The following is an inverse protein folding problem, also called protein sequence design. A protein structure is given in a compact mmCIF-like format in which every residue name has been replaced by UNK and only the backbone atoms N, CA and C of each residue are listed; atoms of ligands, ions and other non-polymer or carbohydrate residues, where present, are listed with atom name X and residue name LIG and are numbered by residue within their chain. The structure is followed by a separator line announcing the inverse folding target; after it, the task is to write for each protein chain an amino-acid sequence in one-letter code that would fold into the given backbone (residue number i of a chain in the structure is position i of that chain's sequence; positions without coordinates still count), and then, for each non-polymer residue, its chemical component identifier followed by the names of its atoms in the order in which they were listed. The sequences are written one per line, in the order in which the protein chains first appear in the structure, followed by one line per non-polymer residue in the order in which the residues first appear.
data_IF_735279261552
#
_entry.id   IF_735279261552
#
_cell.length_a   1.000
_cell.length_b   1.000
_cell.length_c   1.000
_cell.angle_alpha   90.00
_cell.angle_beta   90.00
_cell.angle_gamma   90.00
#
_symmetry.space_group_name_H-M   'P 1'
#
loop_
_entity.id
_entity.type
_entity.pdbx_description
1 polymer ?
#
# COMPACT_ATOMS: atom_id res chain seq x y z
N UNK A 1 4.11 -22.56 -32.12
CA UNK A 1 3.06 -21.93 -31.49
C UNK A 1 3.31 -20.58 -31.30
N UNK A 2 2.82 -19.43 -32.18
CA UNK A 2 2.92 -17.93 -32.09
C UNK A 2 3.37 -17.34 -30.93
N UNK A 3 3.83 -16.59 -30.46
CA UNK A 3 4.52 -15.49 -29.30
C UNK A 3 3.66 -14.39 -29.49
N UNK A 4 2.04 -14.39 -28.59
CA UNK A 4 1.39 -13.20 -28.22
C UNK A 4 1.97 -11.80 -27.97
N UNK A 5 3.32 -12.14 -26.91
CA UNK A 5 3.71 -10.96 -26.75
C UNK A 5 4.33 -9.85 -27.28
N UNK A 6 4.93 -10.69 -28.90
CA UNK A 6 5.61 -9.74 -29.32
C UNK A 6 4.61 -8.64 -30.53
N UNK A 7 3.17 -9.09 -30.63
CA UNK A 7 2.28 -8.45 -31.34
C UNK A 7 1.63 -7.12 -30.86
N UNK A 8 1.69 -7.36 -29.45
CA UNK A 8 1.43 -6.00 -28.41
C UNK A 8 2.32 -4.79 -28.84
N UNK A 9 3.82 -5.18 -28.77
CA UNK A 9 5.12 -4.04 -28.71
C UNK A 9 5.06 -3.28 -29.87
N UNK A 10 4.38 -4.45 -31.24
CA UNK A 10 4.60 -3.07 -32.38
C UNK A 10 3.51 -2.03 -32.85
N UNK A 11 2.30 -2.58 -32.30
CA UNK A 11 1.06 -1.39 -32.35
C UNK A 11 1.51 -0.43 -31.27
N UNK A 12 2.07 -0.40 -30.25
CA UNK A 12 2.42 0.88 -29.13
C UNK A 12 3.19 1.39 -29.86
N UNK A 13 4.55 1.30 -30.66
CA UNK A 13 5.41 1.76 -31.67
C UNK A 13 5.12 2.48 -32.17
N UNK A 14 3.81 1.65 -33.15
CA UNK A 14 3.21 3.05 -34.32
C UNK A 14 2.47 3.96 -33.87
N UNK A 15 1.82 4.16 -33.00
CA UNK A 15 0.92 4.79 -32.68
C UNK A 15 1.86 6.07 -32.16
N UNK A 16 3.26 6.23 -31.26
CA UNK A 16 3.85 7.26 -31.41
C UNK A 16 4.57 7.89 -32.22
N UNK A 17 4.97 7.86 -33.16
CA UNK A 17 5.32 8.58 -34.22
C UNK A 17 4.14 8.83 -35.15
N UNK A 18 3.13 9.51 -34.89
CA UNK A 18 2.16 10.20 -35.39
C UNK A 18 1.64 11.43 -34.92
N UNK A 19 2.29 11.84 -33.66
CA UNK A 19 1.70 13.11 -33.10
C UNK A 19 2.83 13.95 -33.08
N UNK A 20 3.48 14.39 -33.88
CA UNK A 20 4.41 15.98 -33.76
C UNK A 20 4.07 16.15 -34.93
N UNK A 21 3.28 17.57 -34.99
CA UNK A 21 3.10 18.88 -35.84
C UNK A 21 2.26 19.91 -35.28
N UNK A 22 2.39 21.22 -34.36
CA UNK A 22 1.57 22.09 -34.46
C UNK A 22 1.66 22.94 -33.70
N UNK A 23 1.75 24.51 -33.95
CA UNK A 23 3.15 25.25 -33.34
C UNK A 23 1.49 25.96 -32.18
N UNK A 24 2.56 26.69 -31.02
CA UNK A 24 1.92 27.63 -30.43
C UNK A 24 0.79 28.86 -30.55
N UNK A 25 -0.02 28.81 -29.73
CA UNK A 25 -0.94 30.31 -29.83
C UNK A 25 -1.63 30.35 -28.63
N UNK A 26 -1.11 31.46 -27.31
CA UNK A 26 -1.37 31.60 -26.41
C UNK A 26 -2.87 32.60 -26.18
N UNK A 27 -4.29 32.10 -25.97
CA UNK A 27 -5.15 33.00 -26.10
C UNK A 27 -5.88 32.73 -24.39
N UNK A 28 -6.02 33.64 -23.86
CA UNK A 28 -6.96 34.07 -22.12
C UNK A 28 -8.60 33.50 -22.56
N UNK A 29 -8.80 32.63 -22.17
CA UNK A 29 -10.03 32.73 -22.58
C UNK A 29 -10.86 31.46 -20.97
N UNK A 30 -12.27 31.98 -20.63
CA UNK A 30 -12.77 31.42 -19.29
C UNK A 30 -12.48 30.03 -18.74
N UNK A 31 -12.34 29.62 -17.96
CA UNK A 31 -12.28 28.18 -17.44
C UNK A 31 -13.30 27.25 -18.06
N UNK A 32 -13.32 26.74 -19.64
CA UNK A 32 -13.77 26.13 -19.58
C UNK A 32 -14.46 24.24 -18.85
N UNK A 33 -15.56 23.67 -18.72
CA UNK A 33 -15.87 23.02 -17.90
C UNK A 33 -14.75 21.61 -18.27
N UNK A 34 -14.22 20.80 -16.98
CA UNK A 34 -13.43 19.54 -17.24
C UNK A 34 -13.51 18.77 -18.05
N UNK A 35 -12.94 18.72 -19.08
CA UNK A 35 -12.60 17.66 -20.39
C UNK A 35 -13.21 16.22 -19.08
N UNK A 36 -14.36 15.53 -19.79
CA UNK A 36 -14.99 14.77 -18.61
C UNK A 36 -13.69 13.53 -19.37
N UNK A 37 -13.06 13.25 -20.30
CA UNK A 37 -12.01 12.16 -20.63
C UNK A 37 -10.79 12.44 -19.71
N UNK A 38 -10.51 13.75 -19.15
CA UNK A 38 -9.43 13.82 -18.44
C UNK A 38 -10.01 14.24 -16.57
N UNK A 39 -10.67 14.24 -16.54
CA UNK A 39 -11.15 14.67 -15.03
C UNK A 39 -13.08 14.47 -14.69
N UNK A 40 -13.23 13.28 -13.33
CA UNK A 40 -14.60 12.99 -13.24
C UNK A 40 -14.35 12.82 -11.65
N UNK A 41 -15.44 13.72 -11.75
CA UNK A 41 -16.02 13.61 -10.15
C UNK A 41 -16.86 12.34 -9.64
N UNK A 42 -17.20 11.99 -8.37
CA UNK A 42 -17.51 11.18 -8.26
C UNK A 42 -18.53 11.89 -6.97
N UNK A 43 -19.40 12.05 -6.36
CA UNK A 43 -20.08 12.59 -5.54
C UNK A 43 -20.63 11.83 -4.19
N UNK A 44 -20.21 11.56 -3.34
CA UNK A 44 -19.68 13.09 -2.53
C UNK A 44 -18.33 12.88 -2.69
N UNK A 45 -16.95 12.30 -3.01
CA UNK A 45 -15.69 11.66 -3.38
C UNK A 45 -14.98 12.71 -4.01
N UNK A 46 -15.61 13.77 -4.38
CA UNK A 46 -14.91 14.55 -5.38
C UNK A 46 -14.05 14.29 -6.79
N UNK A 47 -13.39 15.46 -6.63
CA UNK A 47 -13.10 14.94 -8.58
C UNK A 47 -11.35 14.55 -8.61
N UNK A 48 -11.27 13.54 -9.34
CA UNK A 48 -10.11 13.13 -10.13
C UNK A 48 -9.68 13.01 -11.55
N UNK A 49 -8.56 13.62 -11.64
CA UNK A 49 -8.05 13.66 -12.46
C UNK A 49 -6.97 13.05 -13.42
N UNK A 50 -6.40 13.03 -14.39
CA UNK A 50 -5.35 11.94 -15.13
C UNK A 50 -4.41 13.05 -15.64
N UNK A 51 -4.47 14.27 -15.28
CA UNK A 51 -3.44 14.98 -15.58
C UNK A 51 -1.72 15.16 -14.79
N UNK A 52 -1.58 15.67 -15.22
CA UNK A 52 -0.06 15.58 -13.94
C UNK A 52 -0.34 16.26 -12.75
N UNK A 53 -0.07 15.32 -11.49
CA UNK A 53 1.03 14.35 -11.72
C UNK A 53 0.50 12.83 -11.99
N UNK A 54 -0.46 12.97 -11.72
CA UNK A 54 -1.51 11.49 -12.04
C UNK A 54 -0.48 10.79 -13.37
N UNK A 55 -0.41 11.83 -14.73
CA UNK A 55 0.01 10.70 -15.37
C UNK A 55 1.68 11.59 -15.41
N UNK A 56 2.91 10.76 -15.48
CA UNK A 56 4.01 11.45 -15.52
C UNK A 56 4.86 10.33 -16.88
N UNK A 57 6.04 10.38 -16.60
CA UNK A 57 7.30 9.44 -17.27
C UNK A 57 7.58 8.03 -16.35
N UNK A 58 6.88 7.91 -15.42
CA UNK A 58 6.87 7.29 -14.41
C UNK A 58 5.70 6.35 -13.96
N UNK A 59 4.41 7.06 -14.79
CA UNK A 59 3.31 6.62 -14.78
C UNK A 59 2.53 6.68 -16.53
N UNK A 60 2.88 6.13 -17.48
CA UNK A 60 2.28 6.71 -18.53
C UNK A 60 1.27 6.95 -19.31
N UNK A 61 0.45 5.22 -18.19
CA UNK A 61 -1.10 5.44 -18.36
C UNK A 61 -1.64 5.85 -17.22
N UNK A 62 -2.16 6.19 -16.91
CA UNK A 62 -3.45 6.88 -15.48
C UNK A 62 -4.85 6.60 -16.61
N UNK A 63 -5.64 6.03 -15.57
CA UNK A 63 -6.57 5.76 -16.12
C UNK A 63 -8.10 7.02 -14.81
N UNK A 64 -8.77 7.43 -15.02
CA UNK A 64 -9.85 8.06 -14.28
C UNK A 64 -10.06 6.39 -12.94
N UNK A 65 -10.87 6.57 -11.82
CA UNK A 65 -11.09 5.37 -11.05
C UNK A 65 -12.42 4.66 -11.60
N UNK A 66 -12.66 3.39 -11.36
CA UNK A 66 -14.00 2.88 -11.75
C UNK A 66 -15.07 3.72 -10.95
N UNK A 67 -16.49 3.56 -10.95
CA UNK A 67 -17.68 4.33 -10.56
C UNK A 67 -17.67 3.07 -9.00
N UNK A 68 -17.88 3.92 -7.73
CA UNK A 68 -17.96 3.66 -5.98
C UNK A 68 -18.56 1.97 -6.03
N UNK A 69 -19.50 2.01 -7.25
CA UNK A 69 -20.20 0.40 -6.95
C UNK A 69 -19.91 -0.78 -7.92
N UNK A 70 -19.07 -0.35 -8.76
CA UNK A 70 -17.97 -1.25 -8.97
C UNK A 70 -16.93 -1.78 -8.07
N UNK A 71 -16.26 -0.84 -7.59
CA UNK A 71 -14.71 -0.89 -6.53
C UNK A 71 -15.87 -1.92 -5.95
N UNK A 72 -16.82 -1.38 -4.92
CA UNK A 72 -17.58 -2.33 -4.02
C UNK A 72 -16.60 -1.76 -2.87
N UNK A 73 -16.28 -0.73 -2.42
CA UNK A 73 -14.71 -0.74 -1.12
C UNK A 73 -16.33 -0.98 0.32
N UNK A 74 -15.96 -1.89 0.61
CA UNK A 74 -15.97 -2.66 1.98
C UNK A 74 -15.27 -2.62 3.31
N UNK A 75 -15.95 -2.13 4.63
CA UNK A 75 -15.23 -1.84 5.58
C UNK A 75 -15.46 -3.02 6.87
N UNK A 76 -14.96 -4.16 6.68
CA UNK A 76 -15.08 -5.12 7.88
C UNK A 76 -14.57 -5.14 9.18
N UNK A 77 -15.34 -4.72 10.25
CA UNK A 77 -15.05 -4.58 11.78
C UNK A 77 -14.31 -5.82 12.28
N UNK A 78 -13.64 -6.13 12.83
CA UNK A 78 -13.47 -7.20 13.57
C UNK A 78 -13.07 -6.74 15.00
N UNK A 79 -13.53 -7.26 16.07
CA UNK A 79 -13.13 -7.11 17.62
C UNK A 79 -12.73 -8.36 18.22
N UNK A 80 -12.16 -8.41 19.63
CA UNK A 80 -12.62 -9.45 20.51
C UNK A 80 -13.96 -10.11 20.86
N UNK A 81 -15.28 -9.31 20.74
CA UNK A 81 -16.21 -9.50 20.68
C UNK A 81 -16.83 -10.36 19.08
N UNK A 82 -16.05 -10.22 18.32
CA UNK A 82 -16.64 -10.78 17.26
C UNK A 82 -15.35 -10.93 16.17
N UNK A 83 -14.05 -11.99 16.78
CA UNK A 83 -13.13 -12.03 15.88
C UNK A 83 -13.25 -12.83 14.29
N UNK A 84 -14.76 -13.39 14.40
CA UNK A 84 -14.99 -14.02 13.28
C UNK A 84 -15.63 -13.71 12.42
N UNK A 85 -16.70 -12.97 12.52
CA UNK A 85 -17.72 -12.65 12.18
C UNK A 85 -17.85 -10.80 11.64
N UNK A 86 -17.87 -10.47 10.21
CA UNK A 86 -17.66 -9.00 10.08
C UNK A 86 -18.66 -8.00 10.27
N UNK A 87 -18.48 -6.89 11.45
CA UNK A 87 -19.34 -6.05 11.44
C UNK A 87 -19.55 -5.13 9.85
N UNK A 88 -20.09 -4.71 9.21
CA UNK A 88 -19.91 -3.66 7.94
C UNK A 88 -19.41 -2.69 8.81
N UNK A 89 -18.71 -1.38 8.49
CA UNK A 89 -18.57 -0.39 8.40
C UNK A 89 -19.13 0.28 7.64
N UNK A 90 -20.00 1.47 7.49
CA UNK A 90 -20.63 2.17 5.99
C UNK A 90 -20.05 3.83 6.50
N UNK A 91 -19.70 4.65 5.52
CA UNK A 91 -19.25 5.49 5.06
C UNK A 91 -20.43 6.58 5.17
N UNK A 92 -21.87 6.58 4.77
CA UNK A 92 -23.02 6.95 4.55
C UNK A 92 -23.73 6.72 5.56
N UNK A 93 -23.31 5.84 7.05
CA UNK A 93 -24.14 5.37 7.68
C UNK A 93 -23.62 5.44 9.46
N UNK A 94 -23.07 6.62 10.12
CA UNK A 94 -22.58 6.73 11.16
C UNK A 94 -23.58 5.83 12.12
N UNK A 95 -24.38 5.18 12.38
CA UNK A 95 -25.39 4.55 12.81
C UNK A 95 -24.12 2.70 12.93
N UNK A 96 -23.72 3.10 11.68
CA UNK A 96 -23.14 1.22 11.72
C UNK A 96 -22.25 1.28 12.61
N UNK A 97 -21.17 2.22 13.13
CA UNK A 97 -20.41 2.37 13.56
C UNK A 97 -20.57 2.37 14.95
N UNK A 98 -21.63 3.28 14.99
CA UNK A 98 -22.36 3.35 16.91
C UNK A 98 -22.89 1.78 17.39
N UNK A 99 -23.75 1.15 16.27
CA UNK A 99 -24.00 0.05 16.69
C UNK A 99 -22.91 -1.76 16.65
N UNK A 100 -21.75 -1.12 16.66
CA UNK A 100 -20.59 -2.29 16.15
C UNK A 100 -19.75 -2.48 17.35
N UNK A 101 -19.23 -3.09 17.93
CA UNK A 101 -18.08 -3.69 18.91
C UNK A 101 -17.01 -2.20 18.78
N UNK A 102 -17.02 -1.67 17.47
CA UNK A 102 -15.88 -0.52 18.26
C UNK A 102 -15.60 -0.16 18.91
N UNK A 103 -14.51 -0.06 19.92
CA UNK A 103 -14.09 0.37 21.32
C UNK A 103 -13.14 1.23 21.09
N UNK A 104 -13.54 2.81 20.99
CA UNK A 104 -13.00 4.10 21.24
C UNK A 104 -11.45 4.41 21.89
N UNK A 105 -11.64 3.70 22.84
CA UNK A 105 -10.58 3.65 23.15
C UNK A 105 -9.14 2.87 22.66
N UNK A 106 -9.65 1.43 22.20
CA UNK A 106 -8.56 0.81 21.37
C UNK A 106 -7.87 0.77 20.85
N UNK A 107 -6.85 0.39 20.34
CA UNK A 107 -6.13 0.65 18.80
C UNK A 107 -6.70 0.31 17.64
N UNK A 108 -7.03 1.01 16.65
CA UNK A 108 -7.39 1.03 15.77
C UNK A 108 -6.98 0.23 14.27
N UNK A 109 -6.51 -0.63 13.90
CA UNK A 109 -6.27 -1.35 13.10
C UNK A 109 -6.46 -1.26 11.50
N UNK A 110 -6.33 -0.33 10.40
CA UNK A 110 -6.42 -0.74 8.94
C UNK A 110 -5.88 -1.42 8.13
N UNK A 111 -6.44 -2.30 7.42
CA UNK A 111 -5.61 -3.67 6.61
C UNK A 111 -6.04 -3.57 5.43
N UNK A 112 -5.33 -3.36 4.15
CA UNK A 112 -5.96 -3.48 3.22
C UNK A 112 -4.63 -4.24 2.12
N UNK A 113 -5.13 -4.82 1.25
CA UNK A 113 -4.95 -5.75 0.29
C UNK A 113 -4.74 -5.10 -0.81
N UNK A 114 -3.99 -5.68 -1.84
CA UNK A 114 -3.04 -6.07 -2.70
C UNK A 114 -3.47 -5.82 -4.40
N UNK A 115 -2.88 -5.70 -5.36
CA UNK A 115 -3.97 -6.15 -6.61
C UNK A 115 -3.98 -7.67 -6.82
N UNK A 116 -4.92 -7.62 -7.49
CA UNK A 116 -5.53 -9.27 -7.61
C UNK A 116 -6.04 -10.23 -6.38
N UNK A 117 -6.15 -8.95 -4.94
CA UNK A 117 -6.39 -10.07 -3.89
C UNK A 117 -7.81 -9.28 -3.42
N UNK A 118 -8.17 -9.84 -1.38
CA UNK A 118 -9.51 -9.35 -1.47
C UNK A 118 -9.30 -9.08 0.22
N UNK A 119 -10.58 -8.54 0.83
CA UNK A 119 -10.23 -8.58 1.80
C UNK A 119 -10.15 -10.17 3.10
N UNK A 120 -10.52 -10.83 2.22
CA UNK A 120 -10.71 -12.62 2.63
C UNK A 120 -9.72 -13.65 2.51
N UNK A 121 -8.16 -12.79 1.86
CA UNK A 121 -7.07 -13.47 1.69
C UNK A 121 -6.61 -14.03 2.89
N UNK A 122 -5.96 -15.54 3.59
CA UNK A 122 -5.69 -16.06 4.65
C UNK A 122 -4.63 -15.15 5.43
N UNK A 123 -3.77 -14.53 5.05
CA UNK A 123 -2.81 -13.58 5.90
C UNK A 123 -3.83 -12.62 6.42
N UNK A 124 -4.59 -11.82 5.77
CA UNK A 124 -5.41 -10.91 6.57
C UNK A 124 -6.30 -11.49 7.65
N UNK A 125 -6.62 -12.63 7.56
CA UNK A 125 -7.64 -13.11 9.00
C UNK A 125 -6.54 -13.45 9.20
N UNK A 126 -5.39 -14.41 9.46
CA UNK A 126 -4.39 -14.62 10.52
C UNK A 126 -3.62 -12.73 10.97
N UNK A 127 -3.45 -12.09 10.28
CA UNK A 127 -3.03 -10.98 11.29
C UNK A 127 -3.90 -10.45 11.69
N UNK A 128 -5.01 -10.27 11.59
CA UNK A 128 -6.28 -9.72 12.50
C UNK A 128 -6.00 -10.42 13.66
N UNK A 129 -6.43 -12.16 13.53
CA UNK A 129 -6.13 -12.76 14.15
C UNK A 129 -4.99 -12.49 15.86
N UNK A 130 -4.30 -12.53 14.86
CA UNK A 130 -2.71 -11.85 16.07
C UNK A 130 -2.67 -10.53 16.59
N UNK A 131 -3.30 -9.27 15.98
CA UNK A 131 -3.41 -8.22 16.74
C UNK A 131 -4.61 -8.56 17.63
N UNK A 132 -5.81 -9.29 17.25
CA UNK A 132 -6.93 -9.09 18.71
C UNK A 132 -6.45 -10.47 19.48
N UNK A 133 -5.09 -11.63 19.77
CA UNK A 133 -4.82 -11.72 20.67
C UNK A 133 -3.89 -10.95 21.05
N UNK A 134 -2.94 -10.51 21.10
CA UNK A 134 -1.77 -9.90 21.41
C UNK A 134 -2.39 -8.24 22.37
N UNK A 135 -3.75 -7.71 22.04
CA UNK A 135 -3.85 -6.44 22.72
C UNK A 135 -5.56 -6.27 22.18
N UNK A 136 -5.75 -5.41 23.28
CA UNK A 136 -7.45 -4.56 22.73
C UNK A 136 -7.54 -3.78 21.88
N UNK A 137 -7.81 -4.11 20.34
CA UNK A 137 -8.37 -3.76 19.50
C UNK A 137 -9.27 -3.76 18.02
N UNK A 138 -9.57 -2.88 17.65
CA UNK A 138 -10.39 -3.10 16.64
C UNK A 138 -9.41 -3.26 15.53
N UNK A 139 -9.59 -4.00 14.41
CA UNK A 139 -9.08 -4.53 13.48
C UNK A 139 -10.14 -3.90 11.94
N UNK A 140 -10.27 -3.04 11.42
CA UNK A 140 -10.79 -2.86 9.64
C UNK A 140 -10.24 -3.43 8.54
N UNK A 141 -10.74 -4.70 8.06
CA UNK A 141 -10.62 -4.92 7.09
C UNK A 141 -10.92 -3.75 6.18
N UNK A 142 -10.24 -3.43 4.98
CA UNK A 142 -10.62 -2.79 3.64
C UNK A 142 -10.41 -3.40 2.60
N UNK A 143 -11.48 -3.97 2.30
CA UNK A 143 -11.97 -5.05 1.02
C UNK A 143 -12.26 -3.97 -0.30
N UNK A 144 -11.59 -4.24 -1.26
CA UNK A 144 -11.58 -3.39 -2.40
C UNK A 144 -11.28 -4.51 -3.50
N UNK A 145 -11.69 -5.20 -3.06
CA UNK A 145 -11.98 -6.68 -4.32
C UNK A 145 -12.21 -6.30 -5.68
N UNK A 146 -13.50 -5.78 -5.07
CA UNK A 146 -14.65 -5.26 -6.73
C UNK A 146 -13.64 -4.31 -7.93
N UNK A 147 -12.47 -3.15 -7.56
CA UNK A 147 -11.44 -2.08 -8.10
C UNK A 147 -9.96 -3.20 -8.23
N UNK A 148 -9.54 -4.19 -7.58
CA UNK A 148 -8.29 -4.70 -7.44
C UNK A 148 -7.94 -5.58 -8.88
N UNK A 149 -8.71 -6.12 -9.38
CA UNK A 149 -8.33 -7.03 -10.64
C UNK A 149 -7.55 -6.32 -12.06
N UNK A 150 -7.48 -6.82 -13.03
CA UNK A 150 -6.95 -6.76 -13.95
C UNK A 150 -7.73 -5.12 -14.63
N UNK A 151 -7.23 -4.75 -15.79
CA UNK A 151 -5.65 -4.16 -15.83
C UNK A 151 -5.36 -3.66 -14.47
N UNK A 152 -3.90 -3.81 -14.26
CA UNK A 152 -3.40 -3.31 -13.26
C UNK A 152 -3.19 -1.30 -13.69
N UNK A 153 -3.58 -1.18 -14.24
CA UNK A 153 -3.52 0.49 -14.77
C UNK A 153 -4.46 0.96 -14.01
N UNK A 154 -5.69 0.29 -13.90
CA UNK A 154 -7.06 0.13 -13.95
C UNK A 154 -7.21 0.51 -11.75
N UNK A 155 -6.49 -0.79 -11.64
CA UNK A 155 -6.71 -0.84 -10.07
C UNK A 155 -5.72 0.36 -9.52
N UNK A 156 -4.44 0.67 -10.18
CA UNK A 156 -3.68 1.54 -9.65
C UNK A 156 -4.74 3.53 -9.83
N UNK A 157 -5.24 3.77 -10.69
CA UNK A 157 -6.55 4.15 -10.48
C UNK A 157 -7.34 4.49 -9.28
N UNK A 158 -8.25 3.30 -9.45
CA UNK A 158 -9.31 2.61 -8.37
C UNK A 158 -8.84 3.21 -7.02
N UNK A 159 -7.61 2.94 -6.26
CA UNK A 159 -6.87 2.89 -5.00
C UNK A 159 -6.89 4.13 -4.84
N UNK A 160 -6.95 5.53 -5.60
CA UNK A 160 -6.89 6.83 -5.50
C UNK A 160 -8.29 7.32 -4.77
N UNK A 161 -9.84 6.64 -5.08
CA UNK A 161 -10.99 6.98 -5.22
C UNK A 161 -11.07 5.59 -3.71
N UNK A 162 -10.31 4.87 -3.26
CA UNK A 162 -10.54 4.10 -2.12
C UNK A 162 -9.98 4.55 -1.22
N UNK A 163 -8.91 5.32 -1.32
CA UNK A 163 -8.14 6.43 -0.28
C UNK A 163 -8.79 7.46 0.32
N UNK A 164 -9.91 7.89 -0.66
CA UNK A 164 -10.63 8.79 -0.34
C UNK A 164 -11.87 8.31 0.41
N UNK A 165 -12.47 7.85 0.25
CA UNK A 165 -13.36 6.55 0.64
C UNK A 165 -13.10 6.40 2.01
N UNK A 166 -12.05 5.50 2.22
CA UNK A 166 -11.43 5.10 3.77
C UNK A 166 -11.21 6.12 4.38
N UNK A 167 -10.39 7.21 4.00
CA UNK A 167 -10.07 8.54 4.78
C UNK A 167 -11.57 8.92 5.38
N UNK A 168 -12.89 9.43 4.14
CA UNK A 168 -14.23 9.35 5.01
C UNK A 168 -14.68 8.45 6.62
N UNK A 169 -14.27 7.35 6.64
CA UNK A 169 -14.59 6.56 6.97
C UNK A 169 -14.46 6.96 8.37
N UNK A 170 -12.23 6.62 8.35
CA UNK A 170 -11.51 7.20 9.17
C UNK A 170 -11.94 8.33 10.03
N UNK A 171 -12.33 9.72 9.25
CA UNK A 171 -12.80 10.95 9.36
C UNK A 171 -14.06 10.69 10.38
N UNK A 172 -15.45 10.08 10.57
CA UNK A 172 -16.26 9.03 10.99
C UNK A 172 -15.60 8.67 12.14
N UNK A 173 -14.88 8.00 12.29
CA UNK A 173 -14.66 7.26 13.70
C UNK A 173 -13.44 8.42 14.88
N UNK A 174 -13.07 9.32 13.77
CA UNK A 174 -12.37 10.60 14.91
C UNK A 174 -13.74 11.41 15.12
N UNK A 175 -14.77 11.55 14.51
CA UNK A 175 -15.75 12.23 15.16
C UNK A 175 -16.59 11.69 15.97
N UNK A 176 -16.47 9.82 16.30
CA UNK A 176 -16.88 9.49 16.96
C UNK A 176 -15.95 9.46 18.57
N UNK A 177 -14.88 10.32 18.51
CA UNK A 177 -13.84 10.10 19.72
C UNK A 177 -12.88 9.42 19.48
N UNK A 178 -12.54 8.41 18.45
CA UNK A 178 -11.10 7.56 18.11
C UNK A 178 -9.91 8.90 18.26
N UNK A 179 -9.21 8.63 18.86
CA UNK A 179 -8.03 9.65 18.74
C UNK A 179 -7.42 9.31 17.01
N UNK A 180 -6.52 10.51 16.24
CA UNK A 180 -5.55 9.61 15.52
C UNK A 180 -4.59 8.95 15.62
N UNK A 181 -3.69 9.38 16.35
CA UNK A 181 -2.44 8.67 17.06
C UNK A 181 -2.71 6.95 17.07
N UNK A 182 -4.27 7.00 17.42
CA UNK A 182 -4.14 5.50 17.49
C UNK A 182 -4.79 4.86 16.36
N UNK A 183 -4.81 5.11 14.73
CA UNK A 183 -5.10 4.51 13.72
C UNK A 183 -3.55 4.09 13.35
N UNK A 184 -3.28 2.99 12.84
CA UNK A 184 -2.27 1.94 12.56
C UNK A 184 -3.09 1.35 10.95
N UNK A 185 -2.76 2.04 9.84
CA UNK A 185 -3.19 1.52 8.75
C UNK A 185 -1.65 0.65 8.01
N UNK A 186 -2.25 -0.48 7.81
CA UNK A 186 -1.36 -1.50 6.86
C UNK A 186 -1.73 -1.93 5.80
N UNK A 187 -0.79 -1.71 4.86
CA UNK A 187 -1.49 -2.19 3.58
C UNK A 187 -0.09 -2.59 2.94
N UNK A 188 -0.29 -3.77 2.17
CA UNK A 188 0.18 -4.70 1.02
C UNK A 188 0.30 -4.59 -0.33
N UNK A 189 1.06 -4.35 -0.95
CA UNK A 189 1.55 -3.70 -1.98
C UNK A 189 0.75 -2.80 -2.57
N UNK A 190 -0.31 -2.52 -3.65
CA UNK A 190 -1.18 -1.51 -3.80
C UNK A 190 -1.54 -1.02 -2.75
N UNK A 191 -1.92 -1.75 -1.75
CA UNK A 191 -2.53 -1.45 -0.49
C UNK A 191 -1.60 -0.35 0.65
N UNK A 192 -0.63 -1.01 0.14
CA UNK A 192 0.41 0.04 0.68
C UNK A 192 0.75 2.21 0.54
N UNK A 193 0.25 2.29 -0.72
CA UNK A 193 -0.32 3.56 -1.47
C UNK A 193 -1.44 3.97 -1.17
N UNK A 194 -2.75 2.79 -1.27
CA UNK A 194 -3.58 3.08 -0.69
C UNK A 194 -3.95 4.07 1.00
N UNK A 195 -2.91 3.44 1.62
CA UNK A 195 -2.48 3.69 2.88
C UNK A 195 -1.88 6.01 3.13
N UNK A 196 -1.17 5.63 1.61
CA UNK A 196 -0.59 6.70 1.66
C UNK A 196 -1.95 8.08 1.20
N UNK A 197 -2.50 7.25 0.48
CA UNK A 197 -3.66 8.39 -0.11
C UNK A 197 -4.47 8.36 1.14
N UNK A 198 -5.06 7.81 1.85
CA UNK A 198 -5.62 8.06 3.19
C UNK A 198 -5.30 8.63 4.21
N UNK A 199 -3.79 8.43 4.22
CA UNK A 199 -2.91 9.55 5.01
C UNK A 199 -2.72 11.28 4.26
N UNK A 200 -2.50 11.11 3.27
CA UNK A 200 -2.54 12.47 2.33
C UNK A 200 -4.12 13.17 2.46
N UNK A 201 -5.67 12.50 2.14
CA UNK A 201 -6.28 13.11 2.24
C UNK A 201 -6.92 13.19 3.32
N UNK A 202 -6.49 12.65 4.68
CA UNK A 202 -6.93 12.80 6.01
C UNK A 202 -6.60 14.32 6.33
N UNK A 203 -5.27 14.41 5.92
CA UNK A 203 -4.21 15.70 6.78
C UNK A 203 -5.41 16.91 5.25
N UNK A 204 -5.48 16.86 4.10
CA UNK A 204 -5.93 17.94 3.06
C UNK A 204 -7.38 17.88 3.59
N UNK A 205 -8.28 17.28 3.46
CA UNK A 205 -9.45 17.23 3.69
C UNK A 205 -10.05 17.24 5.63
N UNK A 206 -8.92 17.07 6.24
CA UNK A 206 -9.68 16.75 7.77
C UNK A 206 -8.95 17.40 8.83
N UNK A 207 -7.74 17.87 8.35
CA UNK A 207 -6.48 18.61 9.31
C UNK A 207 -5.96 17.78 10.23
N UNK A 208 -6.24 16.55 9.77
CA UNK A 208 -5.49 15.35 10.72
C UNK A 208 -4.78 14.44 10.17
N UNK A 209 -4.04 13.93 11.00
CA UNK A 209 -3.14 13.05 10.83
C UNK A 209 -3.06 11.73 11.32
N UNK A 210 -2.73 10.26 10.76
CA UNK A 210 -2.70 8.89 11.12
C UNK A 210 -1.30 9.08 11.96
N UNK A 211 -1.93 8.46 12.83
CA UNK A 211 -0.61 7.96 14.01
C UNK A 211 0.24 6.70 13.12
N UNK A 212 0.00 6.08 12.62
CA UNK A 212 1.08 5.05 11.93
C UNK A 212 0.52 4.28 10.51
N UNK A 213 1.70 4.33 9.60
CA UNK A 213 1.54 3.59 8.09
C UNK A 213 2.24 2.19 8.08
N UNK A 214 1.98 1.48 7.83
CA UNK A 214 3.03 0.36 7.51
C UNK A 214 2.99 -0.15 6.01
N UNK A 215 3.68 -0.31 5.16
CA UNK A 215 3.72 -0.30 3.75
C UNK A 215 4.50 -2.01 3.63
N UNK A 216 3.67 -3.03 3.68
CA UNK A 216 4.15 -4.35 3.81
C UNK A 216 4.45 -4.54 1.56
N UNK A 217 5.95 -4.14 1.34
CA UNK A 217 6.29 -4.79 0.01
C UNK A 217 5.45 -3.75 -0.78
N UNK A 218 5.55 -2.12 -0.65
CA UNK A 218 4.71 -1.24 -1.81
C UNK A 218 4.94 -1.44 -3.05
N UNK A 219 4.22 -1.44 -4.02
CA UNK A 219 4.34 -1.82 -5.43
C UNK A 219 4.82 -0.91 -6.59
N UNK A 220 6.30 -1.15 -6.81
CA UNK A 220 7.18 -0.21 -7.45
C UNK A 220 6.47 0.23 -8.91
N UNK A 221 5.67 -0.49 -9.79
CA UNK A 221 5.15 -0.08 -11.35
C UNK A 221 3.87 1.00 -10.56
N UNK A 222 4.03 1.85 -11.62
CA UNK A 222 3.13 3.64 -11.66
C UNK A 222 3.58 4.06 -10.11
N UNK A 223 4.67 3.85 -9.57
CA UNK A 223 4.62 4.80 -8.10
C UNK A 223 6.38 4.94 -7.93
N UNK A 224 6.98 3.84 -8.72
CA UNK A 224 8.49 4.37 -8.65
C UNK A 224 9.24 5.83 -9.12
N UNK A 225 9.62 6.63 -8.36
CA UNK A 225 10.33 8.05 -8.55
C UNK A 225 8.96 8.70 -8.90
N UNK A 226 8.12 8.61 -8.60
CA UNK A 226 6.72 9.94 -8.77
C UNK A 226 6.72 10.63 -7.72
N UNK A 227 6.11 11.84 -7.53
CA UNK A 227 6.04 13.15 -6.71
C UNK A 227 5.42 12.53 -4.96
N UNK A 228 5.60 13.11 -4.21
CA UNK A 228 5.08 11.63 -3.02
C UNK A 228 3.27 12.20 -3.23
N UNK A 229 2.53 12.92 -3.87
CA UNK A 229 1.03 12.99 -3.36
C UNK A 229 0.72 11.58 -4.64
N UNK A 230 1.59 11.12 -5.45
CA UNK A 230 1.01 9.84 -6.04
C UNK A 230 1.21 8.30 -5.28
N UNK A 231 2.09 8.46 -4.53
CA UNK A 231 2.59 7.35 -3.63
C UNK A 231 2.44 7.32 -2.26
N UNK A 232 3.22 6.52 -1.21
CA UNK A 232 3.31 6.39 -0.18
C UNK A 232 4.57 7.04 0.06
N UNK A 233 4.40 8.25 1.03
CA UNK A 233 5.71 8.90 1.41
C UNK A 233 6.16 9.35 2.95
N UNK A 234 6.78 9.46 3.64
CA UNK A 234 7.04 9.59 4.98
C UNK A 234 6.23 10.35 5.70
N UNK A 235 5.66 11.63 4.68
CA UNK A 235 4.17 13.08 5.30
C UNK A 235 3.39 12.40 5.79
N UNK A 236 2.82 11.01 5.07
CA UNK A 236 1.28 10.77 5.18
C UNK A 236 1.11 10.06 6.58
N UNK A 237 1.77 9.70 7.55
CA UNK A 237 1.55 9.42 9.08
C UNK A 237 2.66 10.25 9.66
N UNK A 238 2.12 10.11 10.95
CA UNK A 238 3.56 10.76 12.00
C UNK A 238 4.23 9.48 12.12
N UNK A 239 4.17 8.49 12.04
CA UNK A 239 5.25 7.83 11.45
C UNK A 239 5.01 6.52 10.36
N UNK A 240 5.66 6.27 9.53
CA UNK A 240 6.01 5.04 8.40
C UNK A 240 7.02 4.45 8.61
N UNK A 241 6.48 3.17 8.59
CA UNK A 241 7.42 2.23 8.51
C UNK A 241 7.09 1.41 7.10
N UNK A 242 8.17 0.90 6.56
CA UNK A 242 7.96 0.21 5.08
C UNK A 242 9.05 -0.96 5.24
N UNK A 243 8.44 -2.29 4.96
CA UNK A 243 9.17 -4.05 4.71
C UNK A 243 9.21 -4.46 3.06
N UNK A 244 9.99 -4.18 2.82
CA UNK A 244 10.31 -4.87 1.55
C UNK A 244 10.86 -6.34 1.63
N UNK A 245 9.84 -7.21 0.60
CA UNK A 245 10.52 -8.40 0.57
C UNK A 245 10.95 -8.70 -1.02
N UNK A 246 10.61 -8.06 -1.86
CA UNK A 246 10.72 -8.22 -3.17
C UNK A 246 11.21 -7.16 -3.79
N UNK A 247 11.95 -6.65 -3.62
CA UNK A 247 13.31 -5.06 -4.36
C UNK A 247 13.57 -5.55 -5.38
N UNK A 248 13.72 -6.95 -5.81
CA UNK A 248 13.89 -7.46 -7.01
C UNK A 248 13.50 -6.37 -8.58
N UNK A 249 14.27 -5.37 -9.33
CA UNK A 249 13.89 -4.66 -10.20
C UNK A 249 13.14 -5.02 -11.34
N UNK A 250 11.51 -4.67 -11.57
CA UNK A 250 10.56 -4.96 -12.59
C UNK A 250 10.83 -4.86 -13.85
N UNK A 251 12.22 -3.80 -14.32
CA UNK A 251 12.69 -3.13 -15.11
C UNK A 251 14.60 -3.62 -15.46
N UNK A 252 15.33 -4.45 -15.31
CA UNK A 252 16.52 -4.52 -15.52
C UNK A 252 16.97 -3.15 -16.41
N UNK A 253 17.25 -2.07 -16.31
CA UNK A 253 17.75 -1.04 -16.91
C UNK A 253 18.08 0.56 -15.79
N UNK A 254 16.52 0.49 -15.66
CA UNK A 254 16.27 1.88 -14.69
C UNK A 254 17.35 2.26 -13.25
N UNK A 255 17.69 3.16 -13.19
CA UNK A 255 18.31 4.16 -12.39
C UNK A 255 17.06 4.29 -11.48
N UNK A 256 16.93 3.73 -10.24
CA UNK A 256 15.76 3.82 -9.17
C UNK A 256 16.34 3.69 -8.00
N UNK A 257 15.78 5.08 -7.11
CA UNK A 257 15.80 5.47 -5.27
C UNK A 257 15.25 4.30 -4.47
N UNK A 258 15.50 3.21 -3.91
CA UNK A 258 14.35 2.76 -3.01
C UNK A 258 13.73 4.35 -1.94
N UNK A 259 12.43 4.17 -2.19
CA UNK A 259 11.95 4.89 -1.52
C UNK A 259 12.66 5.95 0.05
N UNK A 260 12.96 7.12 0.46
CA UNK A 260 13.88 7.00 1.57
C UNK A 260 13.80 6.79 2.64
N UNK A 261 14.26 5.99 3.39
CA UNK A 261 14.11 6.09 4.87
C UNK A 261 15.20 6.83 5.40
N UNK A 262 14.46 7.54 6.43
CA UNK A 262 14.95 7.93 7.96
C UNK A 262 15.46 6.47 8.59
N UNK A 263 16.71 6.44 8.88
CA UNK A 263 16.68 4.92 9.80
C UNK A 263 16.65 6.04 11.23
N UNK A 264 15.77 5.15 11.58
CA UNK A 264 15.20 5.42 13.08
C UNK A 264 15.10 4.05 13.69
N UNK A 265 16.40 3.37 14.24
CA UNK A 265 16.43 2.13 15.24
C UNK A 265 14.95 1.92 16.20
N UNK A 266 14.03 1.48 16.08
CA UNK A 266 13.45 1.12 17.45
C UNK A 266 13.22 -0.24 17.02
N UNK A 267 12.66 -0.26 18.73
CA UNK A 267 12.23 -2.11 18.54
C UNK A 267 10.57 -2.50 17.77
N UNK A 268 10.66 -3.23 17.11
CA UNK A 268 9.28 -3.69 16.06
C UNK A 268 8.09 -4.28 17.17
N UNK A 269 7.30 -4.04 17.26
CA UNK A 269 5.96 -4.43 17.86
C UNK A 269 4.96 -5.53 16.99
N UNK A 270 5.01 -5.22 16.17
CA UNK A 270 3.89 -6.31 15.03
C UNK A 270 4.38 -7.17 14.42
N UNK A 271 3.67 -8.47 14.41
CA UNK A 271 3.84 -10.01 14.00
C UNK A 271 4.07 -9.90 12.64
N UNK A 272 4.74 -10.59 11.86
CA UNK A 272 5.04 -10.74 10.21
C UNK A 272 4.69 -12.15 10.07
N UNK A 273 3.90 -11.72 8.96
CA UNK A 273 3.40 -13.32 8.19
C UNK A 273 4.71 -14.17 7.21
N UNK A 274 5.25 -15.11 8.04
CA UNK A 274 6.26 -15.87 7.37
C UNK A 274 6.48 -16.50 6.46
N UNK A 275 5.15 -16.65 5.50
CA UNK A 275 4.90 -17.67 4.11
C UNK A 275 5.76 -17.24 3.15
N UNK A 276 7.14 -17.60 2.92
CA UNK A 276 7.92 -16.94 1.61
C UNK A 276 8.92 -15.31 1.50
N UNK A 277 9.18 -15.85 3.05
CA UNK A 277 10.10 -14.13 2.71
C UNK A 277 11.90 -15.07 2.87
N UNK A 278 12.32 -14.33 1.42
CA UNK A 278 14.19 -14.85 1.27
C UNK A 278 14.22 -13.64 2.00
N UNK A 279 15.05 -13.48 3.16
CA UNK A 279 15.31 -12.45 3.90
C UNK A 279 16.80 -11.42 3.29
N UNK A 280 17.19 -11.21 2.72
CA UNK A 280 18.96 -10.44 2.65
C UNK A 280 18.97 -9.25 3.56
N UNK A 281 19.83 -10.14 4.90
CA UNK A 281 20.10 -9.11 6.35
C UNK A 281 21.10 -9.03 6.52
N UNK A 282 22.73 -8.44 6.04
CA UNK A 282 23.47 -8.32 7.34
C UNK A 282 23.12 -8.17 8.96
N UNK A 283 22.89 -9.51 9.98
CA UNK A 283 22.85 -9.00 11.25
C UNK A 283 24.02 -9.22 11.65
N UNK A 284 23.86 -7.91 12.96
CA UNK A 284 24.72 -7.75 13.93
C UNK A 284 23.80 -7.92 15.11
N UNK A 285 23.80 -9.33 16.00
CA UNK A 285 22.96 -9.31 16.86
C UNK A 285 23.73 -9.88 18.40
N UNK A 286 23.29 -9.11 19.37
CA UNK A 286 23.06 -9.56 20.66
C UNK A 286 22.10 -10.32 21.05
N UNK A 287 22.21 -12.09 20.92
CA UNK A 287 21.03 -13.05 21.62
C UNK A 287 20.54 -13.33 22.66
N UNK A 288 18.60 -12.31 22.21
CA UNK A 288 18.22 -14.11 22.94
C UNK A 288 17.08 -14.12 22.37
N UNK A 289 16.69 -14.93 21.61
CA UNK A 289 15.39 -16.17 21.57
C UNK A 289 15.53 -17.01 20.80
N UNK A 290 15.02 -18.07 21.32
CA UNK A 290 14.84 -19.51 20.48
C UNK A 290 14.72 -19.34 18.77
N UNK A 291 14.83 -20.07 17.75
CA UNK A 291 14.10 -19.77 16.66
C UNK A 291 13.76 -21.25 16.36
N UNK A 292 12.98 -22.11 16.03
CA UNK A 292 12.41 -23.30 15.65
C UNK A 292 12.81 -23.42 14.00
N UNK A 293 13.91 -24.56 13.89
CA UNK A 293 14.41 -24.69 12.71
C UNK A 293 13.42 -25.71 12.16
N UNK A 294 12.29 -25.36 10.96
CA UNK A 294 12.36 -26.46 9.65
C UNK A 294 12.56 -25.45 8.11
N UNK A 295 13.34 -25.90 7.58
CA UNK A 295 13.39 -25.42 5.77
C UNK A 295 13.52 -23.84 5.49
N UNK A 296 14.64 -23.51 5.93
CA UNK A 296 15.32 -22.17 5.21
C UNK A 296 17.23 -22.61 4.95
N UNK A 297 17.03 -23.10 3.86
CA UNK A 297 18.80 -22.96 2.81
C UNK A 297 18.88 -20.83 3.24
N UNK A 298 19.84 -21.04 3.61
CA UNK A 298 20.85 -19.46 3.80
C UNK A 298 22.26 -20.05 3.03
N UNK A 299 22.36 -18.81 1.51
CA UNK A 299 23.63 -18.89 1.20
C UNK A 299 24.03 -17.74 1.49
N UNK A 300 25.31 -17.61 2.40
CA UNK A 300 26.30 -16.64 3.61
C UNK A 300 27.03 -16.03 2.78
N UNK A 301 27.74 -14.47 2.65
CA UNK A 301 28.98 -14.00 2.41
C UNK A 301 29.26 -13.98 4.03
N UNK A 302 30.31 -14.34 4.34
CA UNK A 302 31.01 -13.81 5.57
C UNK A 302 32.32 -12.74 5.07
N UNK A 303 32.35 -11.50 6.03
CA UNK A 303 33.37 -10.59 5.95
C UNK A 303 33.67 -10.69 7.74
N UNK A 304 34.94 -11.27 7.82
CA UNK A 304 35.36 -11.10 9.43
C UNK A 304 36.56 -10.31 9.28
N UNK A 305 36.50 -9.46 10.53
CA UNK A 305 37.81 -8.84 11.08
C UNK A 305 38.28 -10.31 12.13
N UNK A 306 39.55 -10.47 11.59
CA UNK A 306 40.02 -11.33 12.26
C UNK A 306 40.50 -11.06 13.26
N UNK A 307 40.81 -11.54 15.02
CA UNK A 307 41.59 -11.58 15.90
C UNK A 307 41.67 -13.19 16.57
N UNK A 308 42.40 -13.90 16.58
CA UNK A 308 43.04 -15.08 17.26
C UNK A 308 42.28 -16.37 17.18
N UNK A 309 43.44 -17.42 16.44
CA UNK A 309 43.49 -18.57 16.50
C UNK A 309 42.64 -19.46 16.76
N UNK A 310 42.09 -21.08 15.61
CA UNK A 310 41.48 -21.55 15.52
C UNK A 310 42.42 -22.98 15.97
N UNK A 311 41.72 -23.89 16.63
CA UNK A 311 41.85 -25.38 16.73
C UNK A 311 41.17 -25.92 15.26
N UNK A 312 42.08 -26.72 14.18
CA UNK A 312 41.42 -27.07 13.12
C UNK A 312 40.55 -28.55 13.49
N UNK A 313 39.43 -28.61 12.61
CA UNK A 313 39.02 -29.69 12.15
C UNK A 313 37.89 -29.90 10.86
N UNK A 314 38.22 -30.15 9.45
CA UNK A 314 37.08 -30.34 8.47
C UNK A 314 36.28 -29.57 8.33
N UNK A 315 36.89 -28.72 7.15
CA UNK A 315 36.10 -27.73 5.94
C UNK A 315 35.79 -28.78 4.86
N UNK A 316 34.76 -28.64 4.38
CA UNK A 316 34.82 -28.76 3.10
C UNK A 316 33.67 -27.36 2.42
N UNK A 317 34.40 -27.29 1.12
CA UNK A 317 33.26 -26.19 0.24
C UNK A 317 33.45 -26.21 -0.92
N UNK A 318 32.67 -26.36 -1.38
CA UNK A 318 32.01 -26.59 -3.20
C UNK A 318 31.71 -25.33 -4.00
N UNK A 319 32.17 -24.60 -4.54
CA UNK A 319 31.91 -23.01 -5.20
C UNK A 319 30.36 -23.28 -5.70
#
# INVERSE_FOLDING_TARGET
MLNQTNLFLQTMLFVVRNINDGEEVVSTTPQSPPDDRLTRCYEPYGCFSTLYPWTDVNRPISNLPEEPYKINTNFCLYTRRNPHTCQVLETNNPMSVYRSNLARSDLTYFIAHGYLEGGHKPWIGRLTGELLKNREANVVVVDWSGGSNPPYTQAVANIRLVGVITALLVNQLLNMGVRPERIHFIGHSLGAHLGGYVGHNLQRQFHSKLGRITGLDPAEPHFGDTLPVVRLDYTDAEFVDIIHTDTSRFITGGKTTPIPHRQHLYLQTTPIPTDNTSTYRPHLYPQRTPIPTDNTSTHRQHYYPQTTILPTENTYTHR
#
